data_IF_858141473876
#
_entry.id   IF_858141473876
#
_cell.length_a   1.000
_cell.length_b   1.000
_cell.length_c   1.000
_cell.angle_alpha   90.00
_cell.angle_beta   90.00
_cell.angle_gamma   90.00
#
_symmetry.space_group_name_H-M   'P 1'
#
loop_
_entity.id
_entity.type
_entity.pdbx_description
1 polymer ?
#
# COMPACT_ATOMS: atom_id res chain seq x y z
N UNK A 1 23.25 -0.44 -32.69
CA UNK A 1 23.39 -1.29 -31.08
C UNK A 1 22.88 -0.93 -30.98
N UNK A 2 21.93 -1.72 -29.71
CA UNK A 2 20.66 -1.57 -28.75
C UNK A 2 21.21 -0.43 -27.77
N UNK A 3 20.96 0.41 -27.54
CA UNK A 3 21.83 1.46 -26.00
C UNK A 3 21.68 0.92 -25.41
N UNK A 4 20.88 -0.18 -25.00
CA UNK A 4 21.37 -0.49 -23.36
C UNK A 4 22.21 -1.46 -23.20
N UNK A 5 22.81 -1.63 -24.27
CA UNK A 5 24.14 -2.22 -24.32
C UNK A 5 25.13 -1.53 -23.79
N UNK A 6 25.54 -0.31 -24.17
CA UNK A 6 26.18 0.78 -23.63
C UNK A 6 26.42 0.95 -22.41
N UNK A 7 25.19 1.61 -21.95
CA UNK A 7 24.90 2.14 -20.64
C UNK A 7 25.58 2.00 -19.71
N UNK A 8 26.58 2.86 -19.27
CA UNK A 8 27.63 2.24 -17.66
C UNK A 8 26.26 2.38 -16.78
N UNK A 9 26.49 1.50 -15.69
CA UNK A 9 25.35 1.48 -14.35
C UNK A 9 26.87 1.88 -13.38
N UNK A 10 26.19 3.24 -12.53
CA UNK A 10 27.27 3.13 -11.43
C UNK A 10 25.88 3.43 -10.25
N UNK A 11 26.67 2.98 -9.22
CA UNK A 11 25.64 3.36 -7.40
C UNK A 11 25.78 4.22 -7.81
N UNK A 12 26.05 5.88 -7.99
CA UNK A 12 25.46 7.08 -7.79
C UNK A 12 24.16 7.26 -8.68
N UNK A 13 23.73 6.08 -9.72
CA UNK A 13 22.61 6.81 -10.11
C UNK A 13 21.58 6.85 -8.58
N UNK A 14 21.65 6.41 -7.64
CA UNK A 14 20.68 6.16 -6.86
C UNK A 14 20.49 7.51 -5.49
N UNK A 15 21.76 8.24 -6.20
CA UNK A 15 21.59 9.71 -5.22
C UNK A 15 20.47 10.40 -5.43
N UNK A 16 20.01 10.70 -7.11
CA UNK A 16 19.17 11.05 -7.64
C UNK A 16 17.73 11.07 -6.76
N UNK A 17 17.30 12.21 -5.88
CA UNK A 17 16.31 11.98 -5.18
C UNK A 17 14.80 11.98 -6.18
N UNK A 18 13.86 11.28 -5.82
CA UNK A 18 12.93 10.95 -6.19
C UNK A 18 12.52 10.44 -7.28
N UNK A 19 13.46 9.94 -7.95
CA UNK A 19 13.93 8.65 -9.08
C UNK A 19 14.25 7.38 -8.91
N UNK A 20 13.49 6.49 -9.37
CA UNK A 20 13.92 5.08 -9.29
C UNK A 20 15.05 5.18 -10.21
N UNK A 21 16.50 4.10 -9.89
CA UNK A 21 17.47 3.17 -10.92
C UNK A 21 16.50 3.18 -11.95
N UNK A 22 15.24 2.76 -12.05
CA UNK A 22 14.29 2.23 -13.28
C UNK A 22 14.06 3.26 -14.06
N UNK A 23 13.70 4.37 -13.79
CA UNK A 23 13.31 5.77 -13.33
C UNK A 23 14.53 6.47 -14.88
N UNK A 24 15.64 6.23 -14.31
CA UNK A 24 16.67 7.37 -14.73
C UNK A 24 17.10 5.91 -16.44
N UNK A 25 17.19 4.50 -15.84
CA UNK A 25 17.23 3.76 -17.04
C UNK A 25 16.48 4.10 -18.37
N UNK A 26 15.20 4.75 -17.73
CA UNK A 26 14.18 5.02 -18.76
C UNK A 26 14.19 6.11 -19.70
N UNK A 27 14.82 6.90 -18.73
CA UNK A 27 15.40 8.41 -19.71
C UNK A 27 16.43 8.41 -20.83
N UNK A 28 17.58 7.24 -20.03
CA UNK A 28 18.80 7.28 -21.04
C UNK A 28 18.39 5.63 -21.91
N UNK A 29 17.35 5.27 -22.00
CA UNK A 29 16.91 4.23 -22.92
C UNK A 29 15.49 3.78 -22.98
N UNK A 30 14.63 4.71 -23.51
CA UNK A 30 13.13 4.69 -23.47
C UNK A 30 12.51 3.67 -23.86
N UNK A 31 11.74 2.72 -23.47
CA UNK A 31 11.32 1.21 -23.74
C UNK A 31 10.43 1.58 -25.38
N UNK A 32 9.97 2.83 -25.60
CA UNK A 32 8.93 2.84 -26.78
C UNK A 32 10.17 2.24 -28.19
N UNK A 33 11.35 2.87 -28.03
CA UNK A 33 12.44 2.62 -28.70
C UNK A 33 12.36 0.94 -29.10
N UNK A 34 11.54 0.36 -28.63
CA UNK A 34 11.83 -1.13 -28.47
C UNK A 34 10.40 -2.22 -29.14
N UNK A 35 9.24 -1.41 -29.16
CA UNK A 35 8.19 -1.47 -29.90
C UNK A 35 8.46 -2.57 -31.45
N UNK A 36 7.45 -3.68 -31.53
CA UNK A 36 8.02 -4.70 -32.94
C UNK A 36 9.24 -5.48 -32.19
N UNK A 37 10.00 -5.04 -31.50
CA UNK A 37 11.25 -5.67 -31.18
C UNK A 37 11.13 -7.23 -30.40
N UNK A 38 11.69 -7.91 -30.30
CA UNK A 38 12.16 -8.69 -29.08
C UNK A 38 12.51 -8.39 -28.14
N UNK A 39 12.37 -7.17 -27.94
CA UNK A 39 12.59 -6.25 -26.44
C UNK A 39 11.08 -5.87 -25.64
N UNK A 40 10.41 -5.52 -26.60
CA UNK A 40 9.60 -5.20 -26.32
C UNK A 40 8.30 -5.60 -25.51
N UNK A 41 7.75 -5.06 -24.57
CA UNK A 41 7.19 -5.20 -23.09
C UNK A 41 8.34 -5.30 -22.02
N UNK A 42 9.42 -5.13 -22.12
CA UNK A 42 10.78 -4.92 -20.94
C UNK A 42 11.08 -3.65 -20.80
N UNK A 43 11.07 -3.36 -19.26
CA UNK A 43 11.08 -2.16 -19.01
C UNK A 43 12.63 -2.05 -18.85
N UNK A 44 13.60 -0.60 -18.66
CA UNK A 44 14.52 -0.41 -18.87
C UNK A 44 15.54 -1.29 -18.32
N UNK A 45 15.19 -1.47 -16.70
CA UNK A 45 16.01 -2.43 -15.98
C UNK A 45 15.97 -4.10 -16.28
N UNK A 46 14.52 -4.42 -16.78
CA UNK A 46 14.39 -6.07 -17.57
C UNK A 46 15.52 -6.07 -18.25
N UNK A 47 15.77 -5.06 -19.45
CA UNK A 47 16.68 -5.29 -20.87
C UNK A 47 17.95 -5.42 -19.98
N UNK A 48 18.87 -4.75 -18.80
CA UNK A 48 19.71 -4.84 -18.36
C UNK A 48 19.99 -6.05 -17.97
N UNK A 49 19.02 -6.62 -16.91
CA UNK A 49 19.32 -7.61 -16.59
C UNK A 49 19.49 -9.09 -17.69
N UNK A 50 18.99 -8.49 -18.73
CA UNK A 50 18.84 -9.20 -20.16
C UNK A 50 20.71 -9.19 -20.38
N UNK A 51 21.06 -8.52 -20.84
CA UNK A 51 21.85 -7.76 -20.82
C UNK A 51 23.03 -8.48 -20.66
N UNK A 52 23.25 -8.82 -18.89
CA UNK A 52 24.18 -9.50 -18.29
C UNK A 52 23.58 -10.98 -18.21
N UNK A 53 22.72 -11.25 -19.02
CA UNK A 53 21.90 -12.99 -19.05
C UNK A 53 21.42 -13.14 -17.76
N UNK A 54 20.93 -12.51 -16.31
CA UNK A 54 20.28 -12.70 -15.04
C UNK A 54 18.96 -12.94 -15.58
N UNK A 55 18.80 -13.92 -14.91
CA UNK A 55 17.10 -14.73 -15.10
C UNK A 55 17.00 -14.77 -13.61
N UNK A 56 15.63 -13.93 -12.71
CA UNK A 56 15.47 -13.51 -11.98
C UNK A 56 14.26 -14.40 -10.89
N UNK A 57 13.83 -15.28 -12.50
CA UNK A 57 12.90 -16.43 -12.36
C UNK A 57 12.57 -17.49 -12.60
N UNK A 58 12.11 -18.53 -12.44
CA UNK A 58 11.91 -19.77 -12.85
C UNK A 58 12.29 -20.71 -12.68
N UNK A 59 12.37 -22.05 -13.50
CA UNK A 59 13.19 -23.11 -13.46
C UNK A 59 14.74 -23.15 -13.60
N UNK A 60 14.63 -22.26 -14.24
CA UNK A 60 16.47 -21.71 -14.80
C UNK A 60 16.95 -20.60 -14.35
N UNK A 61 16.49 -19.93 -12.66
CA UNK A 61 16.80 -18.68 -11.98
C UNK A 61 18.23 -18.99 -11.97
N UNK A 62 19.23 -17.78 -11.69
CA UNK A 62 20.37 -17.72 -11.79
C UNK A 62 20.80 -17.78 -10.16
N UNK A 63 21.79 -17.56 -9.42
CA UNK A 63 22.07 -17.53 -8.43
C UNK A 63 22.54 -16.22 -7.92
N UNK A 64 22.12 -15.83 -6.99
CA UNK A 64 22.65 -14.03 -6.67
C UNK A 64 23.89 -13.75 -7.01
N UNK A 65 24.68 -14.76 -6.64
CA UNK A 65 26.54 -13.87 -7.03
C UNK A 65 26.46 -13.56 -8.62
N UNK A 66 25.71 -13.41 -9.42
CA UNK A 66 25.74 -13.26 -11.11
C UNK A 66 25.45 -11.91 -10.87
N UNK A 67 24.87 -11.61 -10.04
CA UNK A 67 24.71 -10.19 -9.78
C UNK A 67 26.06 -9.64 -9.63
N UNK A 68 26.93 -10.21 -8.97
CA UNK A 68 28.57 -9.61 -8.09
C UNK A 68 29.71 -9.83 -9.25
N UNK A 69 29.36 -10.69 -10.46
CA UNK A 69 30.36 -10.75 -11.52
C UNK A 69 31.00 -9.66 -11.93
N UNK A 70 30.56 -8.62 -12.17
CA UNK A 70 30.54 -7.01 -12.47
C UNK A 70 30.22 -5.90 -12.21
N UNK A 71 30.77 -4.45 -11.82
CA UNK A 71 30.80 -3.78 -11.34
C UNK A 71 28.97 -2.83 -11.64
N UNK A 72 28.76 -3.47 -12.86
CA UNK A 72 27.58 -2.59 -13.66
C UNK A 72 26.35 -3.16 -13.09
N UNK A 73 26.66 -5.10 -13.14
CA UNK A 73 26.00 -5.60 -12.82
C UNK A 73 25.44 -5.68 -11.75
N UNK A 74 26.53 -5.73 -10.48
CA UNK A 74 26.64 -5.31 -9.01
C UNK A 74 25.33 -4.18 -8.77
N UNK A 75 25.44 -3.29 -9.37
CA UNK A 75 24.94 -1.80 -9.20
C UNK A 75 22.95 -1.89 -9.50
N UNK A 76 22.77 -3.33 -10.20
CA UNK A 76 21.65 -3.31 -10.35
C UNK A 76 20.97 -4.12 -8.89
N UNK A 77 21.61 -4.47 -8.31
CA UNK A 77 21.10 -5.37 -7.43
C UNK A 77 19.92 -4.65 -6.02
N UNK A 78 20.55 -3.89 -5.80
CA UNK A 78 19.80 -2.80 -4.90
C UNK A 78 18.04 -2.72 -5.69
N UNK A 79 18.29 -2.45 -6.76
CA UNK A 79 17.41 -2.29 -7.66
C UNK A 79 16.35 -3.57 -7.59
N UNK A 80 17.04 -4.53 -8.08
CA UNK A 80 16.37 -5.66 -8.05
C UNK A 80 15.82 -6.52 -6.59
N UNK A 81 15.91 -5.77 -5.36
CA UNK A 81 15.76 -5.72 -3.87
C UNK A 81 14.56 -5.27 -3.89
N UNK A 82 14.62 -3.99 -4.24
CA UNK A 82 13.49 -3.16 -3.94
C UNK A 82 12.16 -3.26 -4.52
N UNK A 83 12.04 -3.69 -6.44
CA UNK A 83 10.96 -4.34 -6.49
C UNK A 83 10.77 -5.84 -5.91
N UNK A 84 11.82 -6.83 -5.35
CA UNK A 84 11.12 -7.85 -4.94
C UNK A 84 10.12 -7.53 -3.85
N UNK A 85 10.98 -6.20 -3.02
CA UNK A 85 9.80 -5.80 -1.48
C UNK A 85 8.95 -5.22 -1.93
N UNK A 86 8.60 -4.35 -2.92
CA UNK A 86 7.41 -3.75 -3.67
C UNK A 86 6.30 -4.66 -4.20
N UNK A 87 6.99 -5.95 -4.20
CA UNK A 87 6.29 -6.62 -5.20
C UNK A 87 4.98 -7.22 -3.98
N UNK A 88 6.12 -7.42 -3.07
CA UNK A 88 5.06 -8.26 -1.53
C UNK A 88 4.52 -6.86 -0.90
N UNK A 89 4.81 -5.80 -0.48
CA UNK A 89 3.79 -5.11 -0.07
C UNK A 89 2.76 -5.03 -0.90
N UNK A 90 3.08 -4.36 -2.09
CA UNK A 90 1.11 -4.31 -3.18
C UNK A 90 0.09 -5.98 -2.95
N UNK A 91 1.30 -6.75 -2.14
CA UNK A 91 -0.35 -8.19 -2.22
C UNK A 91 -0.78 -8.14 -0.99
N UNK A 92 -0.20 -7.78 -0.10
CA UNK A 92 -0.65 -6.96 1.23
C UNK A 92 -1.08 -5.58 1.72
N UNK A 93 -0.98 -4.65 0.47
CA UNK A 93 -1.44 -3.33 1.06
C UNK A 93 -3.01 -3.54 1.18
N UNK A 94 -3.77 -3.29 2.19
CA UNK A 94 -5.08 -2.71 2.50
C UNK A 94 -5.04 -1.42 2.61
N UNK A 95 -4.46 -0.78 2.36
CA UNK A 95 -4.55 0.79 2.61
C UNK A 95 -5.26 1.43 1.55
N UNK A 96 -5.06 1.16 0.36
CA UNK A 96 -6.21 1.73 -0.82
C UNK A 96 -7.58 1.37 -0.32
N UNK A 97 -7.94 0.43 0.56
CA UNK A 97 -8.90 -0.04 0.66
C UNK A 97 -9.94 1.14 1.99
N UNK A 98 -8.97 1.76 2.58
CA UNK A 98 -9.60 2.59 3.78
C UNK A 98 -9.26 3.94 3.65
N UNK A 99 -8.12 4.51 2.56
CA UNK A 99 -7.84 5.93 2.79
C UNK A 99 -8.69 6.24 1.12
N UNK A 100 -8.87 7.60 1.43
CA UNK A 100 -10.32 8.46 0.62
C UNK A 100 -8.93 8.50 -0.27
N UNK A 101 -7.79 9.55 0.21
CA UNK A 101 -6.67 9.97 -0.62
C UNK A 101 -4.96 10.09 -0.37
N UNK A 102 -4.45 9.99 -1.34
CA UNK A 102 -2.81 9.29 -0.73
C UNK A 102 -1.76 10.42 -1.25
N UNK A 103 -1.54 11.53 -0.40
CA UNK A 103 -0.59 12.39 -1.01
C UNK A 103 0.78 12.13 -0.75
N UNK A 104 1.75 12.49 -1.65
CA UNK A 104 3.14 12.31 -1.52
C UNK A 104 3.94 13.71 -1.07
N UNK A 105 4.71 13.90 0.27
CA UNK A 105 4.95 14.99 0.44
C UNK A 105 7.03 14.69 0.84
N UNK A 106 7.32 15.80 0.59
CA UNK A 106 9.28 16.01 0.37
C UNK A 106 9.45 16.07 1.89
N UNK A 107 8.96 15.95 2.60
CA UNK A 107 9.34 16.59 3.98
C UNK A 107 9.10 15.46 5.25
N UNK A 108 9.26 15.71 6.56
CA UNK A 108 9.02 14.87 7.91
C UNK A 108 7.68 15.22 8.32
N UNK A 109 7.25 16.50 8.08
CA UNK A 109 5.91 17.36 8.74
C UNK A 109 4.68 17.06 7.71
N UNK A 110 4.22 17.02 8.34
CA UNK A 110 2.79 17.73 7.26
C UNK A 110 1.40 17.86 8.03
N UNK A 111 0.76 19.63 7.70
CA UNK A 111 -0.15 19.62 7.98
C UNK A 111 -1.37 19.59 7.58
N UNK A 112 -1.97 18.68 7.65
CA UNK A 112 -3.62 18.49 7.14
C UNK A 112 -4.08 19.67 7.25
N UNK A 113 -5.18 19.47 6.16
CA UNK A 113 -6.40 20.50 6.19
C UNK A 113 -7.64 20.04 7.10
N UNK A 114 -8.57 21.22 7.43
CA UNK A 114 -9.94 20.44 7.37
C UNK A 114 -10.91 21.92 7.82
N UNK A 115 -12.06 21.72 7.55
CA UNK A 115 -13.42 21.76 7.47
C UNK A 115 -14.05 22.09 8.92
N UNK A 116 -13.74 22.83 9.27
CA UNK A 116 -14.79 22.77 11.15
C UNK A 116 -16.34 22.19 10.72
N UNK A 117 -16.44 20.87 11.04
CA UNK A 117 -17.77 20.45 10.68
C UNK A 117 -18.68 21.09 12.13
N UNK A 118 -18.20 21.26 12.56
CA UNK A 118 -19.03 21.97 14.36
C UNK A 118 -19.62 23.49 13.88
N UNK A 119 -19.17 24.29 12.37
CA UNK A 119 -19.36 25.56 12.27
C UNK A 119 -20.80 25.13 11.47
N UNK A 120 -22.01 25.44 12.38
CA UNK A 120 -23.44 25.32 11.07
C UNK A 120 -23.10 25.80 9.91
N UNK A 121 -22.52 26.07 9.31
CA UNK A 121 -22.09 26.19 7.70
C UNK A 121 -21.84 25.46 6.60
N UNK A 122 -21.89 24.43 7.20
CA UNK A 122 -21.42 23.46 6.31
C UNK A 122 -22.95 22.77 5.46
N UNK A 123 -24.43 23.40 6.15
CA UNK A 123 -25.23 23.35 5.53
C UNK A 123 -25.46 24.20 4.44
N UNK A 124 -26.15 23.88 3.25
CA UNK A 124 -26.44 24.65 2.31
C UNK A 124 -27.62 25.23 2.24
N UNK A 125 -27.82 26.48 2.81
CA UNK A 125 -29.41 26.80 3.30
C UNK A 125 -29.85 27.68 2.14
N UNK A 126 -31.60 27.86 1.88
CA UNK A 126 -31.86 28.88 0.79
C UNK A 126 -31.27 30.23 0.83
N UNK A 127 -30.36 30.34 0.04
CA UNK A 127 -30.24 32.00 0.12
C UNK A 127 -31.38 32.58 -0.55
N UNK A 128 -31.88 34.17 0.09
CA UNK A 128 -33.04 34.50 -0.79
C UNK A 128 -32.22 35.55 -1.52
N UNK A 129 -32.70 36.46 -2.65
CA UNK A 129 -32.37 37.10 -3.30
C UNK A 129 -31.86 38.43 -2.44
N UNK A 130 -30.48 38.88 -2.89
CA UNK A 130 -29.78 40.01 -2.14
C UNK A 130 -29.26 39.68 -0.51
N UNK A 131 -29.77 38.29 -0.15
CA UNK A 131 -28.66 37.57 1.05
C UNK A 131 -27.19 37.43 0.60
N UNK A 132 -26.09 37.53 1.70
CA UNK A 132 -24.94 36.99 1.71
C UNK A 132 -24.85 35.67 1.79
N UNK A 133 -24.29 35.38 0.49
CA UNK A 133 -23.80 33.88 0.34
C UNK A 133 -23.34 33.42 1.90
N UNK A 134 -23.31 32.30 2.66
CA UNK A 134 -22.64 31.42 3.63
C UNK A 134 -21.36 31.10 2.92
N UNK A 135 -20.31 31.63 3.71
CA UNK A 135 -18.87 31.23 3.32
C UNK A 135 -18.29 29.46 4.22
N UNK A 136 -17.72 28.84 3.59
CA UNK A 136 -17.11 27.62 4.71
C UNK A 136 -15.45 27.81 4.51
N UNK A 137 -14.73 28.23 5.44
CA UNK A 137 -13.23 28.27 5.83
C UNK A 137 -13.00 27.36 5.55
N UNK A 138 -11.96 26.81 5.19
CA UNK A 138 -10.97 25.64 5.10
C UNK A 138 -10.00 26.34 5.85
N UNK A 139 -9.52 25.41 6.63
CA UNK A 139 -8.43 25.75 7.98
C UNK A 139 -7.18 24.48 7.77
N UNK A 140 -6.24 25.16 7.94
CA UNK A 140 -5.01 24.21 8.35
C UNK A 140 -4.83 24.01 9.59
N UNK A 141 -4.81 22.65 10.39
CA UNK A 141 -4.99 22.19 11.49
C UNK A 141 -3.23 22.97 12.02
N UNK A 142 -3.67 23.03 13.48
CA UNK A 142 -2.65 23.51 14.20
C UNK A 142 -0.96 22.74 14.70
N UNK A 143 -1.65 21.19 14.86
CA UNK A 143 -0.72 20.45 14.66
C UNK A 143 0.42 19.79 13.97
N UNK A 144 1.57 19.53 13.71
CA UNK A 144 2.11 19.10 12.77
C UNK A 144 2.17 17.20 13.15
N UNK A 145 1.66 16.90 11.72
CA UNK A 145 1.83 15.43 11.89
C UNK A 145 3.02 15.05 11.78
N UNK A 146 4.06 14.25 12.55
CA UNK A 146 5.21 13.75 12.46
C UNK A 146 5.14 12.24 11.58
N UNK A 147 6.06 12.00 10.81
CA UNK A 147 5.67 10.83 9.99
C UNK A 147 7.08 9.51 10.53
N UNK A 148 6.74 8.54 11.19
CA UNK A 148 7.94 7.94 11.97
C UNK A 148 8.81 7.38 10.16
N UNK A 149 10.05 7.00 10.87
CA UNK A 149 10.71 6.67 9.69
C UNK A 149 11.36 5.06 10.36
N UNK A 150 10.66 4.63 9.32
CA UNK A 150 11.03 2.65 9.83
C UNK A 150 12.00 1.86 8.86
N UNK A 151 13.12 1.45 8.94
CA UNK A 151 14.03 0.59 8.66
C UNK A 151 14.49 -0.33 8.79
N UNK A 152 15.27 -1.14 8.24
CA UNK A 152 15.75 -2.29 8.39
C UNK A 152 16.75 -2.87 7.44
N UNK A 153 18.45 -3.08 8.01
CA UNK A 153 19.13 -3.90 7.44
C UNK A 153 19.30 -4.90 6.83
N UNK A 154 19.57 -5.51 5.59
CA UNK A 154 19.28 -6.30 5.11
C UNK A 154 20.75 -7.25 4.96
N UNK A 155 21.27 -8.11 5.85
CA UNK A 155 22.46 -8.67 5.79
C UNK A 155 22.60 -9.99 5.25
N UNK A 156 23.07 -10.60 4.54
CA UNK A 156 23.35 -11.87 4.33
C UNK A 156 24.84 -12.50 4.40
N UNK A 157 24.92 -13.56 4.70
CA UNK A 157 26.80 -14.42 4.54
C UNK A 157 26.83 -14.88 3.13
N UNK A 158 28.05 -14.27 3.35
CA UNK A 158 28.39 -15.06 1.48
C UNK A 158 28.19 -15.99 0.80
N UNK A 159 28.28 -17.13 1.83
CA UNK A 159 27.66 -18.39 1.35
C UNK A 159 25.99 -18.27 1.09
N UNK A 160 24.92 -17.61 1.44
CA UNK A 160 23.56 -17.36 1.30
C UNK A 160 23.71 -16.81 0.00
N UNK A 161 24.51 -15.60 -0.33
CA UNK A 161 24.55 -14.98 -1.63
C UNK A 161 25.35 -16.08 -3.30
N UNK A 162 26.05 -16.50 -2.79
CA UNK A 162 26.94 -17.20 -3.43
C UNK A 162 25.91 -18.50 -3.82
N UNK A 163 24.98 -19.49 -2.93
CA UNK A 163 24.80 -20.68 -2.72
C UNK A 163 22.93 -20.47 -3.86
N UNK A 164 22.18 -19.21 -3.16
CA UNK A 164 20.89 -18.66 -2.90
C UNK A 164 20.28 -18.86 -4.29
N UNK A 165 19.17 -19.30 -4.94
CA UNK A 165 19.10 -19.00 -6.41
C UNK A 165 17.70 -17.46 -6.57
N UNK A 166 18.14 -16.99 -7.54
CA UNK A 166 17.53 -15.62 -7.03
C UNK A 166 15.80 -15.64 -7.22
N UNK A 167 14.93 -17.11 -7.40
CA UNK A 167 13.65 -17.20 -7.10
C UNK A 167 13.32 -17.38 -5.76
N UNK A 168 14.38 -17.77 -5.12
CA UNK A 168 13.90 -18.32 -3.61
C UNK A 168 14.39 -16.85 -2.63
N UNK A 169 15.07 -15.88 -3.46
CA UNK A 169 15.64 -14.87 -2.44
C UNK A 169 14.46 -13.41 -2.76
N UNK A 170 13.81 -13.90 -4.05
CA UNK A 170 13.23 -13.13 -4.45
C UNK A 170 11.35 -13.31 -3.24
N UNK A 171 11.12 -14.53 -3.08
CA UNK A 171 10.51 -15.22 -2.14
C UNK A 171 10.33 -14.69 -0.54
N UNK A 172 11.42 -14.68 -0.23
CA UNK A 172 12.09 -13.72 1.08
C UNK A 172 12.02 -12.64 1.42
N UNK A 173 12.22 -11.90 0.14
CA UNK A 173 12.31 -10.07 -0.44
C UNK A 173 10.97 -9.85 -0.31
N UNK A 174 9.99 -10.74 -1.18
CA UNK A 174 8.01 -10.42 -0.50
C UNK A 174 8.00 -11.08 0.62
N UNK A 175 8.27 -11.49 1.35
CA UNK A 175 8.21 -11.18 2.40
C UNK A 175 8.48 -10.64 3.34
N UNK A 176 9.65 -9.91 3.29
CA UNK A 176 9.54 -8.35 4.07
C UNK A 176 8.77 -7.42 3.45
N UNK A 177 8.31 -7.58 2.18
CA UNK A 177 7.31 -6.55 1.78
C UNK A 177 6.18 -6.55 2.58
N UNK A 178 5.44 -7.76 2.22
CA UNK A 178 4.57 -8.13 3.13
C UNK A 178 4.29 -7.50 4.59
N UNK A 179 5.54 -7.89 5.42
CA UNK A 179 5.74 -7.86 6.47
C UNK A 179 5.86 -5.61 6.74
N UNK A 180 6.21 -5.14 5.99
CA UNK A 180 6.67 -3.85 5.88
C UNK A 180 4.95 -3.23 5.49
N UNK A 181 4.40 -3.87 4.57
CA UNK A 181 2.52 -3.65 4.17
C UNK A 181 1.84 -3.51 5.86
N UNK A 182 1.97 -4.75 6.28
CA UNK A 182 1.15 -4.99 7.80
C UNK A 182 1.66 -4.16 8.85
N UNK A 183 2.54 -3.49 8.91
CA UNK A 183 3.22 -2.17 9.74
C UNK A 183 2.34 -0.92 9.33
N UNK A 184 2.26 -0.93 8.06
CA UNK A 184 1.94 0.22 7.74
C UNK A 184 0.55 0.38 8.24
N UNK A 185 -0.48 -0.56 7.84
CA UNK A 185 -1.58 -1.08 8.07
C UNK A 185 -2.16 -0.77 9.54
N UNK A 186 -1.27 -0.98 10.59
CA UNK A 186 -0.91 -0.99 12.16
C UNK A 186 -1.00 0.55 12.57
N UNK A 187 -0.05 1.15 11.80
CA UNK A 187 0.18 2.39 12.20
C UNK A 187 -1.13 3.03 11.34
N UNK A 188 -1.66 2.71 10.78
CA UNK A 188 -2.90 3.01 10.09
C UNK A 188 -4.00 3.55 10.93
N UNK A 189 -4.27 2.21 11.53
CA UNK A 189 -5.15 1.83 12.56
C UNK A 189 -4.97 2.54 13.71
N UNK A 190 -3.58 2.13 14.36
CA UNK A 190 -3.04 3.53 15.50
C UNK A 190 -3.88 4.80 15.05
N UNK A 191 -4.04 5.73 14.07
CA UNK A 191 -3.84 6.90 14.18
C UNK A 191 -5.81 7.00 13.94
N UNK A 192 -5.80 5.90 13.38
CA UNK A 192 -7.63 5.91 13.41
C UNK A 192 -7.89 6.50 14.88
N UNK A 193 -7.55 4.90 15.47
CA UNK A 193 -8.23 4.97 17.31
C UNK A 193 -7.61 5.68 18.11
N UNK A 194 -6.30 6.27 18.21
CA UNK A 194 -5.52 7.53 18.63
C UNK A 194 -5.69 9.02 18.47
N UNK A 195 -5.98 9.12 17.03
CA UNK A 195 -5.73 10.57 16.59
C UNK A 195 -4.13 10.46 15.96
N UNK A 196 -4.31 11.51 15.26
CA UNK A 196 -2.69 12.25 14.32
C UNK A 196 -2.09 13.56 15.03
N UNK A 197 -2.52 13.50 16.42
CA UNK A 197 -2.12 14.77 17.33
C UNK A 197 -3.05 15.34 17.62
N UNK A 198 -3.89 15.70 16.38
CA UNK A 198 -5.29 17.15 16.46
C UNK A 198 -6.18 16.98 17.40
N UNK A 199 -6.45 16.12 17.97
CA UNK A 199 -7.32 15.53 19.18
C UNK A 199 -8.49 15.31 18.26
N UNK A 200 -8.46 14.18 17.47
CA UNK A 200 -9.18 13.65 16.19
C UNK A 200 -9.42 12.12 16.26
N UNK A 201 -9.55 11.51 17.00
CA UNK A 201 -9.27 9.79 17.71
C UNK A 201 -10.81 9.61 16.69
N UNK A 202 -10.91 8.59 15.77
CA UNK A 202 -12.33 8.11 15.96
C UNK A 202 -13.25 7.84 17.34
N UNK A 203 -14.30 7.91 16.77
CA UNK A 203 -15.82 7.48 17.43
C UNK A 203 -15.49 5.92 17.99
N UNK A 204 -16.01 6.09 19.13
CA UNK A 204 -15.97 4.42 19.95
C UNK A 204 -17.29 3.87 20.22
N UNK A 205 -18.23 3.18 19.22
CA UNK A 205 -18.95 2.40 19.60
C UNK A 205 -18.79 1.68 20.67
N UNK A 206 -19.17 1.31 21.49
CA UNK A 206 -18.92 -0.12 22.48
C UNK A 206 -19.98 -0.84 22.53
N UNK A 207 -19.89 -2.14 22.19
CA UNK A 207 -20.70 -3.37 21.96
C UNK A 207 -20.47 -4.48 23.55
N UNK A 208 -22.05 -4.77 24.63
CA UNK A 208 -21.19 -5.46 25.51
C UNK A 208 -21.66 -7.20 25.13
N UNK A 209 -20.60 -8.44 25.58
CA UNK A 209 -21.32 -9.63 25.10
C UNK A 209 -20.67 -10.25 23.76
N UNK A 210 -20.94 -11.18 23.58
CA UNK A 210 -20.48 -11.77 22.23
C UNK A 210 -21.46 -10.48 20.66
N UNK A 211 -20.62 -10.59 19.93
CA UNK A 211 -20.87 -9.69 18.97
C UNK A 211 -22.59 -10.25 18.03
N UNK A 212 -23.61 -9.50 17.86
CA UNK A 212 -24.63 -10.22 16.83
C UNK A 212 -24.55 -9.09 15.62
N UNK A 213 -25.47 -9.48 14.58
CA UNK A 213 -26.07 -8.75 13.97
C UNK A 213 -26.50 -7.22 13.82
N UNK A 214 -27.11 -7.11 15.27
CA UNK A 214 -27.69 -5.89 16.08
C UNK A 214 -26.81 -5.07 15.89
N UNK A 215 -25.35 -5.34 16.56
CA UNK A 215 -24.50 -4.55 16.83
C UNK A 215 -23.61 -4.03 15.38
N UNK A 216 -24.24 -5.04 14.11
CA UNK A 216 -23.48 -4.32 12.91
C UNK A 216 -24.42 -3.46 12.38
N UNK A 217 -25.95 -3.48 12.65
CA UNK A 217 -26.74 -2.49 12.40
C UNK A 217 -26.90 -1.31 12.95
N UNK A 218 -25.97 -1.39 14.22
CA UNK A 218 -25.75 -0.11 15.01
C UNK A 218 -24.19 0.47 14.92
N UNK A 219 -23.44 -0.16 14.69
CA UNK A 219 -22.58 0.34 14.20
C UNK A 219 -23.12 1.35 12.83
N UNK A 220 -23.79 0.84 11.78
CA UNK A 220 -24.17 1.38 10.34
C UNK A 220 -24.94 2.52 10.73
N UNK A 221 -25.53 2.41 11.40
CA UNK A 221 -26.78 3.75 12.04
C UNK A 221 -25.43 4.74 12.60
N UNK A 222 -24.71 4.76 13.72
CA UNK A 222 -23.74 5.18 14.65
C UNK A 222 -22.60 6.32 13.35
N UNK A 223 -22.56 5.51 11.95
CA UNK A 223 -21.88 6.33 11.20
C UNK A 223 -22.34 6.97 10.14
N UNK A 224 -23.33 7.25 10.43
CA UNK A 224 -24.32 8.39 9.62
C UNK A 224 -23.53 9.71 9.94
N UNK A 225 -23.66 11.11 9.06
CA UNK A 225 -23.88 10.53 7.37
C UNK A 225 -23.46 10.17 6.96
N UNK A 226 -21.95 9.31 6.98
CA UNK A 226 -21.40 8.57 6.50
C UNK A 226 -21.65 6.97 6.32
N UNK A 227 -21.12 6.29 5.04
CA UNK A 227 -21.32 4.84 4.85
C UNK A 227 -20.76 4.13 5.39
N UNK A 228 -20.79 2.75 5.79
CA UNK A 228 -19.96 1.64 6.27
C UNK A 228 -19.76 1.03 5.24
N UNK A 229 -18.41 1.22 4.43
CA UNK A 229 -18.17 0.26 3.25
C UNK A 229 -16.68 -0.54 3.74
N UNK A 230 -16.25 -0.78 4.57
CA UNK A 230 -15.33 -1.49 5.20
C UNK A 230 -14.99 -1.65 6.17
N UNK A 231 -14.92 -3.04 6.59
CA UNK A 231 -14.56 -3.26 7.89
C UNK A 231 -13.23 -4.27 8.21
N UNK A 232 -12.18 -3.39 9.27
CA UNK A 232 -11.34 -4.26 9.29
C UNK A 232 -11.17 -5.00 10.63
N UNK A 233 -11.45 -6.29 10.55
CA UNK A 233 -11.41 -6.99 12.33
C UNK A 233 -10.29 -8.08 12.14
N UNK A 234 -9.70 -8.50 13.45
CA UNK A 234 -8.64 -9.64 13.63
C UNK A 234 -9.26 -10.44 14.06
N UNK A 235 -8.25 -11.54 13.88
CA UNK A 235 -8.70 -13.21 13.19
C UNK A 235 -9.67 -13.47 14.62
N UNK A 236 -9.75 -13.32 15.94
CA UNK A 236 -10.74 -13.31 16.72
C UNK A 236 -12.26 -13.25 16.31
N UNK A 237 -12.47 -12.00 15.91
CA UNK A 237 -13.46 -11.14 15.93
C UNK A 237 -14.00 -11.50 14.54
N UNK A 238 -13.10 -11.86 13.06
CA UNK A 238 -13.50 -12.20 11.87
C UNK A 238 -14.26 -13.72 12.05
N UNK A 239 -13.69 -14.71 13.29
CA UNK A 239 -14.51 -15.82 13.17
C UNK A 239 -15.76 -15.54 13.84
N UNK A 240 -15.74 -14.50 14.84
CA UNK A 240 -17.34 -14.24 15.19
C UNK A 240 -17.83 -13.72 14.13
N UNK A 241 -17.90 -12.81 13.34
CA UNK A 241 -18.50 -12.27 12.20
C UNK A 241 -18.83 -13.39 11.32
N UNK A 242 -18.23 -14.16 10.88
CA UNK A 242 -18.53 -15.35 9.56
C UNK A 242 -18.79 -16.30 10.41
N UNK A 243 -19.34 -16.65 11.62
CA UNK A 243 -20.13 -17.87 12.20
C UNK A 243 -21.56 -16.73 12.37
N UNK A 244 -21.89 -16.04 12.52
CA UNK A 244 -23.70 -15.38 12.56
C UNK A 244 -24.14 -15.83 11.50
N UNK A 245 -25.51 -16.48 11.54
CA UNK A 245 -26.52 -16.61 11.07
C UNK A 245 -26.52 -16.22 9.50
N UNK A 246 -26.33 -15.12 9.77
CA UNK A 246 -26.82 -13.72 8.52
C UNK A 246 -25.81 -14.10 7.66
N UNK A 247 -24.42 -14.03 8.01
CA UNK A 247 -23.30 -14.13 7.27
C UNK A 247 -23.21 -15.28 6.35
N UNK A 248 -23.73 -16.65 7.08
CA UNK A 248 -23.92 -17.86 6.42
C UNK A 248 -25.10 -18.19 5.30
N UNK A 249 -26.05 -17.43 5.43
CA UNK A 249 -27.24 -17.57 4.78
C UNK A 249 -26.91 -17.34 3.63
N UNK A 250 -26.89 -18.61 2.20
CA UNK A 250 -26.76 -17.61 1.18
C UNK A 250 -27.73 -16.99 0.35
N UNK A 251 -29.03 -17.35 0.95
CA UNK A 251 -30.50 -16.61 0.80
C UNK A 251 -30.72 -14.63 1.27
N UNK A 252 -29.64 -14.79 2.24
CA UNK A 252 -29.53 -13.07 2.43
C UNK A 252 -28.93 -12.62 1.45
N UNK A 253 -28.65 -12.84 0.12
CA UNK A 253 -27.49 -12.22 -0.76
C UNK A 253 -26.45 -11.88 -1.04
N UNK A 254 -25.96 -13.11 -0.02
CA UNK A 254 -24.40 -13.21 -0.26
C UNK A 254 -23.81 -13.73 -1.37
N UNK A 255 -23.06 -12.95 -2.35
CA UNK A 255 -21.95 -13.44 -3.73
C UNK A 255 -21.01 -13.99 -2.76
N UNK A 256 -20.81 -13.82 -1.66
CA UNK A 256 -19.21 -14.84 -1.30
C UNK A 256 -19.20 -15.75 -1.94
N UNK A 257 -19.41 -16.96 -2.15
CA UNK A 257 -19.64 -17.81 -3.08
C UNK A 257 -18.96 -18.00 -4.53
N UNK A 258 -19.46 -16.73 -5.10
CA UNK A 258 -19.19 -16.46 -6.67
C UNK A 258 -17.87 -15.55 -6.72
N UNK A 259 -17.95 -14.46 -6.05
CA UNK A 259 -16.99 -13.34 -6.18
C UNK A 259 -15.75 -13.25 -5.22
N UNK A 260 -14.90 -14.45 -4.42
CA UNK A 260 -14.27 -14.86 -3.01
C UNK A 260 -13.65 -13.13 -2.91
N UNK A 261 -14.89 -12.45 -2.27
CA UNK A 261 -14.75 -10.91 -1.78
C UNK A 261 -15.98 -11.64 -0.18
N UNK A 262 -15.21 -11.28 0.89
CA UNK A 262 -16.31 -11.07 2.48
C UNK A 262 -16.38 -9.70 2.08
N UNK A 263 -18.28 -9.64 1.76
CA UNK A 263 -18.94 -8.59 2.31
C UNK A 263 -20.03 -9.18 3.29
N UNK A 264 -20.40 -7.83 3.81
CA UNK A 264 -21.28 -7.86 5.09
C UNK A 264 -22.80 -8.18 4.23
N UNK A 265 -24.12 -8.45 5.01
CA UNK A 265 -25.19 -8.24 4.61
C UNK A 265 -25.34 -6.66 3.90
N UNK A 266 -24.46 -5.79 4.82
CA UNK A 266 -24.75 -4.36 4.57
C UNK A 266 -24.38 -3.81 3.59
N UNK A 267 -23.78 -5.07 3.05
CA UNK A 267 -21.94 -4.17 1.73
C UNK A 267 -21.05 -3.90 2.46
N UNK A 268 -20.70 -3.93 3.58
CA UNK A 268 -19.34 -3.64 3.88
C UNK A 268 -18.41 -4.87 3.22
N UNK A 269 -17.27 -4.49 2.72
CA UNK A 269 -15.93 -5.24 2.84
C UNK A 269 -15.21 -5.39 3.68
N UNK A 270 -15.43 -7.24 4.15
CA UNK A 270 -14.52 -7.75 5.26
C UNK A 270 -13.51 -7.62 4.95
N UNK A 271 -12.21 -6.98 5.65
CA UNK A 271 -11.08 -7.76 5.44
C UNK A 271 -10.49 -7.91 6.93
N UNK A 272 -9.62 -8.87 6.74
CA UNK A 272 -8.61 -9.65 7.90
C UNK A 272 -7.70 -9.45 8.24
N UNK A 273 -7.47 -8.52 9.65
CA UNK A 273 -6.18 -7.87 10.20
C UNK A 273 -5.50 -9.03 10.76
N UNK A 274 -4.78 -10.18 10.57
CA UNK A 274 -3.92 -11.08 11.49
C UNK A 274 -3.37 -10.42 12.90
N UNK A 275 -2.66 -9.02 12.62
CA UNK A 275 -1.74 -8.63 13.54
C UNK A 275 -2.44 -7.19 14.23
N UNK A 276 -3.42 -7.35 14.31
CA UNK A 276 -4.38 -6.38 15.38
C UNK A 276 -4.62 -6.44 16.80
#
# INVERSE_FOLDING_TARGET
MAKFETIKIEKGMYANKGKSLTDILEELDPSENYKGTALEGLDAFQRQLKRFDIKVSGKSSDRVEKFFDNSDSAALFPEYVSRAVAVGMERSDVIPDIVAATTRIDGMDYRSITSDPSDDKTTFDIVKETATIPETVIKTQGSLISLNKRGRILSASYEALRFQRLDLFTVMLSQIGMQIAREQLKDAVSVILNGDGNKNPAEVISATGDIDYTDLVSLWAGLAPHELNTILAPTALMQKLLALPEMRDASAGLTFHGTGSMITPLGAKLIHVPSM
#
